data_IF_066742686281
#
_entry.id   IF_066742686281
#
_cell.length_a   1.000
_cell.length_b   1.000
_cell.length_c   1.000
_cell.angle_alpha   90.00
_cell.angle_beta   90.00
_cell.angle_gamma   90.00
#
_symmetry.space_group_name_H-M   'P 1'
#
loop_
_entity.id
_entity.type
_entity.pdbx_description
1 polymer ?
#
# COMPACT_ATOMS: atom_id res chain seq x y z
N UNK A 1 33.85 -9.24 33.83
CA UNK A 1 33.02 -8.30 33.19
C UNK A 1 31.82 -8.94 32.91
N UNK A 2 30.28 -8.55 33.21
CA UNK A 2 29.39 -9.53 31.90
C UNK A 2 29.12 -8.69 30.99
N UNK A 3 28.96 -8.45 30.13
CA UNK A 3 28.80 -7.48 28.53
C UNK A 3 27.21 -7.30 28.81
N UNK A 4 26.94 -6.10 29.00
CA UNK A 4 25.62 -5.49 29.59
C UNK A 4 24.93 -4.97 27.78
N UNK A 5 25.21 -5.77 27.03
CA UNK A 5 23.85 -5.86 25.93
C UNK A 5 22.95 -6.33 26.40
N UNK A 6 22.26 -5.26 26.68
CA UNK A 6 20.31 -5.10 27.19
C UNK A 6 20.19 -5.64 25.18
N UNK A 7 20.13 -7.08 24.97
CA UNK A 7 19.26 -7.48 23.74
C UNK A 7 17.87 -7.00 23.49
N UNK A 8 17.13 -6.30 22.85
CA UNK A 8 16.10 -5.48 23.12
C UNK A 8 15.14 -6.41 21.82
N UNK A 9 14.25 -7.23 22.47
CA UNK A 9 13.04 -8.14 21.88
C UNK A 9 12.80 -7.27 20.85
N UNK A 10 13.28 -7.70 19.87
CA UNK A 10 12.61 -7.47 17.97
C UNK A 10 10.76 -7.57 18.30
N UNK A 11 10.59 -8.53 18.65
CA UNK A 11 8.65 -8.96 19.20
C UNK A 11 8.20 -7.72 19.58
N UNK A 12 8.94 -7.03 20.67
CA UNK A 12 8.29 -5.48 21.47
C UNK A 12 8.16 -4.48 20.63
N UNK A 13 9.36 -4.30 19.83
CA UNK A 13 9.78 -3.58 18.47
C UNK A 13 8.40 -3.11 17.59
N UNK A 14 7.84 -4.41 16.77
CA UNK A 14 7.15 -4.58 15.95
C UNK A 14 5.63 -4.04 16.73
N UNK A 15 5.38 -4.84 17.71
CA UNK A 15 4.03 -3.96 18.52
C UNK A 15 3.79 -2.94 18.87
N UNK A 16 4.81 -1.78 18.97
CA UNK A 16 4.76 -0.65 19.29
C UNK A 16 4.84 0.26 17.87
N UNK A 17 4.61 -0.03 16.58
CA UNK A 17 4.74 0.42 15.23
C UNK A 17 2.93 -0.01 15.12
N UNK A 18 2.22 -0.51 15.92
CA UNK A 18 0.69 -1.63 15.47
C UNK A 18 -0.45 -0.08 16.41
N UNK A 19 0.63 0.63 17.36
CA UNK A 19 -0.03 1.59 18.00
C UNK A 19 -0.24 3.41 16.91
N UNK A 20 -0.05 3.32 16.02
CA UNK A 20 0.14 4.31 14.93
C UNK A 20 -0.97 4.66 14.34
N UNK A 21 -1.56 6.15 13.91
CA UNK A 21 -2.20 6.63 13.11
C UNK A 21 -2.14 6.08 11.92
N UNK A 22 -1.34 5.38 11.48
CA UNK A 22 -1.13 4.56 9.94
C UNK A 22 -2.41 3.56 10.43
N UNK A 23 -2.25 3.53 11.05
CA UNK A 23 -3.05 1.93 11.73
C UNK A 23 -4.89 1.87 10.73
N UNK A 24 -5.27 3.22 11.16
CA UNK A 24 -6.20 3.82 11.00
C UNK A 24 -6.74 3.43 9.08
N UNK A 25 -5.27 3.24 8.61
CA UNK A 25 -5.55 3.60 7.43
C UNK A 25 -5.55 2.12 6.51
N UNK A 26 -5.02 1.12 7.43
CA UNK A 26 -5.00 -0.37 7.31
C UNK A 26 -6.55 -0.68 7.49
N UNK A 27 -7.43 -0.33 7.93
CA UNK A 27 -8.76 -0.74 8.55
C UNK A 27 -9.65 -0.28 7.34
N UNK A 28 -9.21 0.80 6.55
CA UNK A 28 -9.54 0.79 5.56
C UNK A 28 -9.46 -0.57 4.25
N UNK A 29 -8.32 -1.31 4.45
CA UNK A 29 -8.41 -2.50 3.69
C UNK A 29 -8.96 -3.61 4.52
N UNK A 30 -9.50 -4.61 3.51
CA UNK A 30 -9.34 -6.36 4.17
C UNK A 30 -8.75 -7.04 3.24
N UNK A 31 -8.28 -8.22 3.78
CA UNK A 31 -7.48 -8.72 3.09
C UNK A 31 -6.40 -9.72 4.24
N UNK A 32 -5.32 -10.06 4.01
CA UNK A 32 -4.01 -10.58 4.84
C UNK A 32 -4.05 -10.39 6.14
N UNK A 33 -3.08 -10.73 6.90
CA UNK A 33 -2.71 -10.13 8.07
C UNK A 33 -1.48 -8.61 7.55
N UNK A 34 -1.61 -7.67 7.28
CA UNK A 34 -1.07 -6.34 7.12
C UNK A 34 -0.42 -6.34 8.62
N UNK A 35 -0.86 -6.45 9.86
CA UNK A 35 0.13 -6.21 10.61
C UNK A 35 1.52 -6.94 10.33
N UNK A 36 1.18 -8.60 9.78
CA UNK A 36 2.44 -9.13 10.11
C UNK A 36 3.09 -8.64 8.77
N UNK A 37 2.70 -8.17 7.50
CA UNK A 37 3.42 -7.41 6.62
C UNK A 37 4.27 -6.47 7.15
N UNK A 38 3.70 -5.03 8.11
CA UNK A 38 4.62 -4.23 8.54
C UNK A 38 5.61 -5.03 9.33
N UNK A 39 5.35 -6.08 10.49
CA UNK A 39 6.05 -6.16 11.27
C UNK A 39 7.46 -6.98 10.70
N UNK A 40 7.19 -7.54 9.44
CA UNK A 40 8.26 -8.05 8.29
C UNK A 40 9.13 -7.06 8.12
N UNK A 41 8.70 -5.80 7.26
CA UNK A 41 9.36 -4.39 6.87
C UNK A 41 9.98 -3.94 7.73
N UNK A 42 9.98 -4.17 8.64
CA UNK A 42 10.09 -3.37 10.23
C UNK A 42 11.57 -4.27 10.58
N UNK A 43 11.24 -5.52 10.77
CA UNK A 43 12.32 -5.92 10.88
C UNK A 43 13.36 -5.93 10.43
N UNK A 44 13.22 -6.01 8.65
CA UNK A 44 13.85 -6.33 7.59
C UNK A 44 14.74 -4.77 7.68
N UNK A 45 14.34 -3.68 8.09
CA UNK A 45 14.64 -2.57 8.36
C UNK A 45 15.30 -1.84 9.59
N UNK A 46 15.10 -2.55 10.74
CA UNK A 46 16.49 -2.85 11.69
C UNK A 46 17.44 -3.79 11.67
N UNK A 47 17.39 -4.83 10.52
CA UNK A 47 18.34 -5.48 10.64
C UNK A 47 19.66 -4.56 9.80
N UNK A 48 18.87 -4.16 9.02
CA UNK A 48 19.71 -3.05 7.47
C UNK A 48 20.87 -2.14 8.68
N UNK A 49 19.84 -0.90 9.22
CA UNK A 49 19.90 -0.35 10.66
C UNK A 49 20.85 -0.98 11.43
N UNK A 50 21.45 -1.79 11.74
CA UNK A 50 22.26 -2.25 12.63
C UNK A 50 23.81 -3.08 12.05
N UNK A 51 23.80 -3.15 10.22
CA UNK A 51 24.59 -3.58 9.91
C UNK A 51 25.31 -1.65 9.77
N UNK A 52 24.51 -0.78 9.27
CA UNK A 52 25.16 0.20 9.35
C UNK A 52 25.48 1.08 10.66
N UNK A 53 24.66 1.19 11.22
CA UNK A 53 25.12 1.94 13.33
C UNK A 53 25.88 1.32 13.88
N UNK A 54 27.10 0.12 13.36
CA UNK A 54 27.81 -0.16 14.17
C UNK A 54 29.02 0.92 13.86
N UNK A 55 28.63 1.75 12.66
CA UNK A 55 29.16 3.49 12.92
C UNK A 55 29.59 4.23 13.85
N UNK A 56 28.18 4.62 14.28
CA UNK A 56 27.52 5.60 14.69
C UNK A 56 27.05 5.81 16.05
N UNK A 57 26.94 4.58 16.89
CA UNK A 57 26.37 4.11 18.49
C UNK A 57 24.90 3.76 18.38
N UNK A 58 24.27 2.96 19.03
CA UNK A 58 23.68 2.04 19.10
C UNK A 58 22.08 2.75 18.83
N UNK A 59 21.92 3.65 20.22
CA UNK A 59 20.99 3.79 20.71
C UNK A 59 19.75 5.03 20.11
N UNK A 60 20.85 6.39 19.82
CA UNK A 60 19.77 7.39 19.26
C UNK A 60 19.69 7.09 17.62
N UNK A 61 20.08 6.18 17.07
CA UNK A 61 20.59 5.59 15.86
C UNK A 61 19.17 4.67 15.63
N UNK A 62 18.59 3.49 16.68
CA UNK A 62 17.62 2.96 16.80
C UNK A 62 16.37 3.87 16.65
N UNK A 63 16.29 5.00 17.28
CA UNK A 63 15.18 5.41 17.72
C UNK A 63 14.38 6.84 16.26
N UNK A 64 15.73 7.28 16.00
CA UNK A 64 15.34 7.65 14.65
C UNK A 64 15.37 6.59 13.58
N UNK A 65 15.45 5.57 13.41
CA UNK A 65 15.54 4.78 12.39
C UNK A 65 13.74 4.08 12.82
N UNK A 66 13.51 4.17 13.76
CA UNK A 66 11.59 4.00 14.24
C UNK A 66 10.93 4.81 13.04
N UNK A 67 11.18 6.30 13.94
CA UNK A 67 10.61 7.49 12.91
C UNK A 67 10.61 7.70 11.67
N UNK A 68 11.94 7.32 11.33
CA UNK A 68 11.67 6.98 9.64
C UNK A 68 11.11 5.74 9.25
N UNK A 69 11.32 4.78 9.57
CA UNK A 69 10.49 3.70 9.10
C UNK A 69 8.59 3.85 8.95
N UNK A 70 8.16 4.35 10.66
CA UNK A 70 6.86 5.10 10.47
C UNK A 70 6.56 6.13 9.89
N UNK A 71 7.05 6.79 9.15
CA UNK A 71 6.75 8.09 8.40
C UNK A 71 7.00 7.18 6.75
N UNK A 72 7.66 6.30 6.52
CA UNK A 72 7.76 5.97 5.27
C UNK A 72 6.64 4.98 5.46
N UNK A 73 5.93 4.25 6.16
CA UNK A 73 4.78 3.02 5.99
C UNK A 73 3.35 4.42 6.01
N UNK A 74 3.66 5.58 7.15
CA UNK A 74 2.64 6.02 6.69
C UNK A 74 2.13 7.00 5.18
N UNK A 75 3.62 7.45 5.06
CA UNK A 75 3.82 8.45 3.89
C UNK A 75 3.33 6.98 2.53
N UNK A 76 3.35 5.96 2.37
CA UNK A 76 3.14 5.21 1.35
C UNK A 76 1.44 4.79 1.47
N UNK A 77 1.15 4.09 2.32
CA UNK A 77 -0.24 4.12 2.93
C UNK A 77 -0.98 5.05 2.50
N UNK A 78 -1.10 6.31 2.80
CA UNK A 78 -1.46 7.49 2.10
C UNK A 78 -1.53 8.10 1.01
N UNK A 79 -0.50 7.59 0.11
CA UNK A 79 0.02 7.60 -1.01
C UNK A 79 -1.02 6.75 -2.08
N UNK A 80 -1.23 5.41 -1.76
CA UNK A 80 -2.22 4.64 -2.47
C UNK A 80 -3.21 4.52 -1.57
N UNK A 81 -3.82 5.44 -0.81
CA UNK A 81 -4.99 5.83 -0.19
C UNK A 81 -5.73 6.81 -1.12
N UNK A 82 -4.38 8.10 -1.06
CA UNK A 82 -5.01 8.73 -1.93
C UNK A 82 -5.69 8.42 -3.51
N UNK A 83 -4.40 7.86 -4.24
CA UNK A 83 -4.37 7.28 -6.03
C UNK A 83 -5.93 6.49 -5.73
N UNK A 84 -6.37 5.89 -4.96
CA UNK A 84 -7.45 4.66 -5.09
C UNK A 84 -8.44 6.06 -5.02
N UNK A 85 -9.05 6.80 -3.90
CA UNK A 85 -9.77 7.63 -3.36
C UNK A 85 -9.90 8.58 -4.76
N UNK A 86 -9.10 8.97 -5.53
CA UNK A 86 -8.82 9.92 -6.69
C UNK A 86 -9.67 9.32 -7.69
N UNK A 87 -8.99 8.21 -7.93
CA UNK A 87 -9.61 7.22 -9.02
C UNK A 87 -11.43 7.05 -9.27
N UNK A 88 -11.31 6.67 -8.26
CA UNK A 88 -12.83 6.30 -7.98
C UNK A 88 -13.64 7.28 -8.01
N UNK A 89 -13.43 8.77 -7.32
CA UNK A 89 -14.11 9.92 -7.12
C UNK A 89 -14.35 10.41 -8.65
N UNK A 90 -12.98 10.26 -9.75
CA UNK A 90 -13.24 10.36 -10.74
C UNK A 90 -14.04 10.04 -11.78
N UNK A 91 -14.14 8.60 -10.87
CA UNK A 91 -14.68 7.44 -12.55
C UNK A 91 -16.09 8.09 -12.02
N UNK A 92 -16.66 8.09 -10.77
CA UNK A 92 -18.03 8.24 -10.50
C UNK A 92 -18.71 9.25 -11.23
N UNK A 93 -17.64 10.37 -11.36
CA UNK A 93 -18.05 12.15 -11.90
C UNK A 93 -18.03 12.15 -13.32
N UNK A 94 -16.93 11.68 -13.81
CA UNK A 94 -16.78 12.12 -15.22
C UNK A 94 -16.96 11.12 -16.34
N UNK A 95 -17.53 9.42 -15.37
CA UNK A 95 -16.98 8.21 -16.72
C UNK A 95 -18.97 7.28 -16.37
N UNK A 96 -19.65 8.18 -16.72
CA UNK A 96 -20.91 7.66 -16.96
C UNK A 96 -21.52 5.99 -16.91
N UNK A 97 -20.96 5.74 -17.88
CA UNK A 97 -20.82 4.60 -18.22
C UNK A 97 -20.02 3.28 -17.80
N UNK A 98 -18.81 3.68 -17.21
CA UNK A 98 -18.48 2.82 -16.35
C UNK A 98 -18.54 2.68 -14.51
N UNK A 99 -18.70 1.66 -13.72
CA UNK A 99 -18.53 1.62 -12.38
C UNK A 99 -17.65 0.88 -11.82
N UNK A 100 -16.63 1.29 -11.15
CA UNK A 100 -15.77 0.89 -10.30
C UNK A 100 -16.77 -0.10 -8.67
N UNK A 101 -16.33 -1.66 -9.18
CA UNK A 101 -16.95 -2.17 -8.17
C UNK A 101 -16.06 -2.58 -7.07
N UNK A 102 -14.50 -2.51 -7.36
CA UNK A 102 -13.90 -3.20 -6.61
C UNK A 102 -12.32 -2.50 -6.42
N UNK A 103 -11.82 -2.43 -5.69
CA UNK A 103 -10.23 -1.49 -5.79
C UNK A 103 -9.40 -2.52 -4.82
N UNK A 104 -8.25 -2.76 -5.76
CA UNK A 104 -7.50 -3.93 -4.89
C UNK A 104 -6.01 -3.55 -5.12
N UNK A 105 -4.89 -3.96 -3.86
CA UNK A 105 -3.48 -3.58 -4.33
C UNK A 105 -2.73 -4.87 -3.43
N UNK A 106 -1.72 -4.41 -3.33
CA UNK A 106 -0.96 -5.35 -2.66
C UNK A 106 0.53 -4.18 -1.95
N UNK A 107 0.84 -4.63 -0.72
CA UNK A 107 1.39 -3.67 -0.13
C UNK A 107 3.00 -3.66 -0.17
N UNK A 108 3.64 -3.28 -1.09
CA UNK A 108 5.15 -3.77 -1.16
C UNK A 108 5.96 -2.79 -0.70
N UNK A 109 5.65 -2.42 0.70
CA UNK A 109 6.84 -1.68 1.41
C UNK A 109 8.51 -1.86 1.14
N UNK A 110 9.14 -2.39 1.11
CA UNK A 110 10.06 -2.65 0.90
C UNK A 110 10.80 -1.81 -0.56
N UNK A 111 9.86 -2.31 -1.48
CA UNK A 111 10.49 -1.73 -2.53
C UNK A 111 9.61 -0.04 -3.20
N UNK A 112 8.73 0.15 -2.33
CA UNK A 112 8.00 1.45 -2.60
C UNK A 112 7.39 1.20 -3.73
N UNK A 113 6.68 -0.20 -4.64
CA UNK A 113 6.03 -0.02 -5.60
C UNK A 113 4.65 -0.21 -5.65
N UNK A 114 4.10 0.78 -5.86
CA UNK A 114 2.51 0.76 -5.60
C UNK A 114 1.74 0.04 -6.61
N UNK A 115 0.97 -0.63 -6.38
CA UNK A 115 0.02 -1.65 -7.65
C UNK A 115 -1.15 -1.94 -7.14
N UNK A 116 -1.86 -1.08 -8.04
CA UNK A 116 -3.43 -1.18 -7.81
C UNK A 116 -4.18 -1.55 -9.09
N UNK A 117 -5.42 -2.41 -9.07
CA UNK A 117 -6.39 -2.88 -9.35
C UNK A 117 -7.24 -2.72 -9.27
N UNK A 118 -8.02 -2.00 -10.28
CA UNK A 118 -9.69 -1.41 -10.16
C UNK A 118 -10.29 -2.51 -10.91
N UNK A 119 -11.39 -3.21 -10.60
CA UNK A 119 -12.52 -4.21 -11.04
C UNK A 119 -13.74 -3.19 -11.53
N UNK A 120 -13.61 -3.06 -12.69
CA UNK A 120 -14.71 -2.05 -13.16
C UNK A 120 -15.65 -2.68 -13.79
N UNK A 121 -16.71 -2.11 -13.80
CA UNK A 121 -17.49 -2.98 -15.36
C UNK A 121 -18.32 -2.07 -16.18
N UNK A 122 -17.96 -2.00 -17.36
CA UNK A 122 -18.88 -1.29 -18.67
C UNK A 122 -19.18 -1.75 -20.06
N UNK A 123 -19.93 -1.91 -20.65
CA UNK A 123 -20.20 -2.06 -22.00
C UNK A 123 -19.56 -1.17 -22.80
N UNK A 124 -19.16 -0.29 -22.73
CA UNK A 124 -18.38 0.77 -23.80
C UNK A 124 -16.82 0.73 -23.52
N UNK A 125 -16.43 0.40 -24.91
CA UNK A 125 -15.07 -0.20 -25.12
C UNK A 125 -14.62 1.17 -25.02
N UNK A 126 -14.76 2.69 -25.59
CA UNK A 126 -14.66 3.89 -25.76
C UNK A 126 -14.53 4.28 -24.01
N UNK A 127 -15.09 3.93 -23.17
CA UNK A 127 -15.01 4.20 -21.69
C UNK A 127 -13.89 3.38 -21.05
N UNK A 128 -13.80 2.26 -21.29
CA UNK A 128 -12.46 1.33 -21.09
C UNK A 128 -11.00 2.10 -21.42
N UNK A 129 -11.24 2.57 -22.72
CA UNK A 129 -9.67 3.19 -23.41
C UNK A 129 -9.47 4.22 -22.37
N UNK A 130 -10.77 5.39 -22.87
CA UNK A 130 -10.41 6.77 -21.62
C UNK A 130 -9.89 6.45 -20.53
N UNK A 131 -11.06 5.25 -19.31
CA UNK A 131 -9.87 4.91 -18.22
C UNK A 131 -8.90 4.92 -18.11
N UNK A 132 -8.11 3.64 -19.15
CA UNK A 132 -6.86 3.44 -19.15
C UNK A 132 -6.05 4.82 -19.57
N UNK A 133 -6.41 5.83 -20.75
CA UNK A 133 -5.86 6.67 -20.45
C UNK A 133 -5.94 7.78 -19.40
N UNK A 134 -6.73 7.44 -18.72
CA UNK A 134 -7.12 8.46 -16.94
C UNK A 134 -5.71 7.97 -15.97
N UNK A 135 -5.70 6.75 -15.95
CA UNK A 135 -4.79 5.51 -15.38
C UNK A 135 -3.69 6.30 -15.81
N UNK A 136 -3.24 5.62 -16.85
CA UNK A 136 -1.58 6.17 -16.87
C UNK A 136 -1.39 7.51 -17.05
N UNK A 137 -1.99 8.56 -17.44
CA UNK A 137 -1.81 9.89 -16.62
C UNK A 137 -2.06 10.41 -14.71
N UNK A 138 -2.60 9.27 -14.36
CA UNK A 138 -2.48 9.64 -13.30
C UNK A 138 -0.98 8.72 -12.57
N UNK A 139 -0.37 7.37 -12.91
CA UNK A 139 0.69 7.12 -12.66
C UNK A 139 1.81 7.89 -13.37
N UNK A 140 1.88 8.57 -14.59
CA UNK A 140 2.99 9.68 -14.88
C UNK A 140 2.69 10.89 -13.46
N UNK A 141 1.78 11.23 -13.19
CA UNK A 141 1.88 12.23 -12.11
C UNK A 141 2.64 11.66 -10.60
N UNK A 142 2.35 10.62 -10.39
CA UNK A 142 2.65 9.61 -9.22
C UNK A 142 4.16 9.69 -9.05
N UNK A 143 4.82 9.26 -10.78
CA UNK A 143 6.39 9.24 -10.79
C UNK A 143 6.72 9.97 -10.82
N UNK A 144 6.15 11.59 -11.61
CA UNK A 144 6.64 13.42 -11.93
C UNK A 144 7.22 13.37 -10.45
N UNK A 145 6.08 13.46 -9.93
CA UNK A 145 5.77 14.33 -8.29
C UNK A 145 6.04 14.06 -7.17
N UNK A 146 5.76 12.71 -7.24
CA UNK A 146 5.77 11.94 -6.40
C UNK A 146 7.37 10.68 -5.64
N UNK A 147 7.95 10.66 -7.10
CA UNK A 147 8.79 9.95 -6.94
C UNK A 147 8.66 7.94 -6.47
N UNK A 148 7.43 7.70 -6.77
CA UNK A 148 7.14 6.56 -6.57
C UNK A 148 7.15 5.63 -7.46
N UNK A 149 7.69 4.50 -8.13
CA UNK A 149 6.91 3.67 -8.89
C UNK A 149 5.42 3.13 -8.63
N UNK A 150 4.49 3.17 -9.67
CA UNK A 150 3.20 3.25 -9.69
C UNK A 150 2.96 2.35 -10.64
N UNK A 151 1.78 1.13 -10.68
CA UNK A 151 1.26 0.93 -11.85
C UNK A 151 -0.37 0.78 -11.12
N UNK A 152 -1.17 0.92 -12.17
CA UNK A 152 -2.31 1.55 -12.13
C UNK A 152 -3.63 0.18 -13.79
N UNK A 153 -4.20 -0.80 -12.69
CA UNK A 153 -4.49 -1.49 -14.11
C UNK A 153 -6.17 -1.24 -13.69
N UNK A 154 -7.20 -2.27 -14.85
CA UNK A 154 -8.04 -2.21 -14.23
C UNK A 154 -8.88 -3.91 -14.93
N UNK A 155 -9.25 -4.53 -14.45
CA UNK A 155 -10.35 -5.54 -15.53
C UNK A 155 -11.49 -5.35 -15.40
N UNK A 156 -12.18 -5.81 -16.95
CA UNK A 156 -13.27 -5.42 -17.31
C UNK A 156 -14.13 -6.77 -16.37
N UNK A 157 -15.32 -6.62 -15.64
CA UNK A 157 -16.08 -7.85 -15.15
C UNK A 157 -16.66 -8.37 -16.44
N UNK A 158 -17.27 -7.40 -17.44
CA UNK A 158 -18.17 -7.22 -17.52
C UNK A 158 -18.32 -8.61 -18.40
N UNK A 159 -19.37 -9.67 -18.34
CA UNK A 159 -19.43 -11.37 -19.04
C UNK A 159 -18.18 -11.96 -18.55
N UNK A 160 -17.46 -12.02 -18.08
CA UNK A 160 -15.90 -12.62 -17.73
C UNK A 160 -15.94 -13.16 -16.30
N UNK A 161 -15.61 -14.51 -16.19
CA UNK A 161 -15.37 -14.38 -14.83
C UNK A 161 -14.04 -14.78 -14.91
N UNK A 162 -13.91 -14.04 -13.37
CA UNK A 162 -12.48 -13.68 -13.05
C UNK A 162 -12.19 -15.01 -12.26
N UNK A 163 -10.72 -15.28 -12.41
CA UNK A 163 -9.69 -15.94 -11.70
C UNK A 163 -9.85 -15.90 -10.04
N UNK A 164 -10.20 -16.02 -9.18
CA UNK A 164 -10.21 -15.19 -7.73
C UNK A 164 -9.06 -15.79 -7.33
N UNK A 165 -8.24 -16.82 -7.78
CA UNK A 165 -7.24 -17.43 -6.93
C UNK A 165 -6.07 -16.65 -7.20
N UNK A 166 -6.03 -16.39 -8.73
CA UNK A 166 -4.77 -15.91 -9.00
C UNK A 166 -5.23 -14.31 -8.55
N UNK A 167 -6.15 -13.60 -8.86
CA UNK A 167 -6.43 -12.01 -7.78
C UNK A 167 -6.01 -11.95 -6.35
N UNK A 168 -6.42 -13.16 -5.61
CA UNK A 168 -5.94 -12.83 -4.16
C UNK A 168 -4.68 -13.39 -4.20
N UNK A 169 -4.25 -13.78 -5.12
CA UNK A 169 -2.51 -13.85 -4.94
C UNK A 169 -2.02 -12.26 -4.93
N UNK A 170 -2.26 -11.97 -6.11
CA UNK A 170 -1.29 -10.45 -6.75
C UNK A 170 -2.09 -9.35 -6.27
N UNK A 171 -3.31 -9.55 -5.97
CA UNK A 171 -3.72 -8.44 -5.08
C UNK A 171 -4.33 -8.98 -4.31
N UNK A 172 -4.04 -8.94 -3.09
CA UNK A 172 -4.85 -10.05 -1.75
C UNK A 172 -5.64 -8.55 -0.92
N UNK A 173 -5.82 -7.26 -0.97
CA UNK A 173 -6.00 -6.26 -0.22
C UNK A 173 -7.29 -5.29 -0.89
N UNK A 174 -8.60 -5.39 -0.69
CA UNK A 174 -9.50 -4.80 -1.07
C UNK A 174 -10.02 -3.80 -0.18
N UNK A 175 -10.14 -2.50 -0.86
CA UNK A 175 -10.26 -1.23 -0.36
C UNK A 175 -11.93 -1.48 0.21
N UNK A 176 -12.43 -1.16 1.69
CA UNK A 176 -13.19 -1.14 2.14
C UNK A 176 -13.87 0.24 2.11
N UNK A 177 -15.04 0.41 1.75
CA UNK A 177 -15.86 1.26 1.35
C UNK A 177 -16.80 1.83 2.34
N UNK A 178 -17.00 2.74 3.05
CA UNK A 178 -17.76 3.18 4.01
C UNK A 178 -19.38 3.63 3.28
N UNK A 179 -20.12 2.09 3.32
CA UNK A 179 -21.46 2.16 2.38
C UNK A 179 -21.54 1.18 1.57
N UNK A 180 -21.43 0.06 1.50
CA UNK A 180 -22.34 -0.85 0.63
C UNK A 180 -23.16 -1.73 1.91
N UNK A 181 -24.16 -0.67 2.33
CA UNK A 181 -25.54 -1.39 2.77
C UNK A 181 -26.99 -1.11 1.81
#
# INVERSE_FOLDING_TARGET
MKNRLKSYNIFQISEDFLSYPFVARLELFKGPDIRQLISKYVEYRIQEAKEEAFKEGYKEAIEKIKETINKEIEDYMALVTKIVDLVYETAKKEFKDLKIIEERTNFYFSSKWIKILFIIETESSESEIDFSNFLNEVEKVVFDKLKYACELFFLNKKNVEIDQDSLNNDYPFIRKRENSL
#
